data_IF_497496535264
#
_entry.id   IF_497496535264
#
_cell.length_a   1.000
_cell.length_b   1.000
_cell.length_c   1.000
_cell.angle_alpha   90.00
_cell.angle_beta   90.00
_cell.angle_gamma   90.00
#
_symmetry.space_group_name_H-M   'P 1'
#
loop_
_entity.id
_entity.type
_entity.pdbx_description
1 polymer ?
#
# COMPACT_ATOMS: atom_id res chain seq x y z
N UNK A 1 6.26 0.22 12.88
CA UNK A 1 5.82 0.71 13.97
C UNK A 1 4.85 1.62 13.77
N UNK A 2 3.95 1.60 14.12
CA UNK A 2 3.07 3.17 13.82
C UNK A 2 3.86 3.99 14.93
N UNK A 3 3.50 5.48 14.21
CA UNK A 3 4.34 6.74 14.98
C UNK A 3 5.63 7.01 14.11
N UNK A 4 6.21 6.03 13.69
CA UNK A 4 7.86 6.19 13.34
C UNK A 4 7.66 7.05 12.42
N UNK A 5 6.89 7.81 11.56
CA UNK A 5 6.84 9.00 10.30
C UNK A 5 7.11 8.12 9.28
N UNK A 6 6.85 7.35 8.87
CA UNK A 6 7.22 6.06 7.71
C UNK A 6 6.15 6.82 6.44
N UNK A 7 5.18 7.52 6.99
CA UNK A 7 3.85 8.27 5.77
C UNK A 7 5.17 9.55 5.54
N UNK A 8 5.54 10.27 6.33
CA UNK A 8 5.88 11.54 6.13
C UNK A 8 7.16 11.29 5.56
N UNK A 9 7.76 10.34 5.92
CA UNK A 9 9.22 10.04 4.84
C UNK A 9 8.71 9.56 3.54
N UNK A 10 7.49 8.73 3.29
CA UNK A 10 6.98 8.56 1.95
C UNK A 10 6.46 9.54 1.29
N UNK A 11 5.93 10.61 1.72
CA UNK A 11 5.50 11.78 0.85
C UNK A 11 6.30 12.62 0.39
N UNK A 12 7.78 12.95 1.33
CA UNK A 12 8.96 13.82 1.58
C UNK A 12 9.85 13.21 0.11
N UNK A 13 9.77 11.59 0.28
CA UNK A 13 10.51 11.24 -1.25
C UNK A 13 9.84 11.85 -2.33
N UNK A 14 8.57 11.29 -2.39
CA UNK A 14 7.55 11.00 -3.83
C UNK A 14 8.07 12.56 -3.86
N UNK A 15 7.87 13.47 -3.21
CA UNK A 15 7.83 15.42 -3.62
C UNK A 15 9.59 15.62 -3.96
N UNK A 16 10.71 14.95 -3.69
CA UNK A 16 12.19 14.88 -4.14
C UNK A 16 11.93 14.25 -4.92
N UNK A 17 11.34 12.95 -5.51
CA UNK A 17 11.59 12.57 -6.59
C UNK A 17 10.83 13.21 -8.00
N UNK A 18 9.62 13.58 -7.83
CA UNK A 18 9.02 14.40 -8.38
C UNK A 18 9.75 16.44 -9.06
N UNK A 19 10.28 16.38 -8.22
CA UNK A 19 11.07 18.00 -7.86
C UNK A 19 12.59 17.53 -9.15
N UNK A 20 12.82 16.41 -9.56
CA UNK A 20 13.71 15.51 -10.35
C UNK A 20 13.26 15.12 -11.36
N UNK A 21 11.71 15.59 -12.02
CA UNK A 21 11.17 15.48 -13.24
C UNK A 21 10.90 13.39 -13.60
N UNK A 22 10.69 13.15 -12.62
CA UNK A 22 10.54 11.86 -12.44
C UNK A 22 9.18 11.04 -12.65
N UNK A 23 8.51 10.58 -13.11
CA UNK A 23 7.16 9.88 -13.03
C UNK A 23 6.87 9.42 -11.76
N UNK A 24 6.73 9.49 -10.80
CA UNK A 24 6.35 8.89 -9.34
C UNK A 24 4.69 8.26 -8.77
N UNK A 25 4.76 7.08 -8.62
CA UNK A 25 3.12 6.66 -8.16
C UNK A 25 3.41 6.71 -6.77
N UNK A 26 2.67 7.57 -5.71
CA UNK A 26 2.68 7.55 -4.66
C UNK A 26 1.69 6.20 -4.25
N UNK A 27 1.53 5.30 -3.27
CA UNK A 27 0.55 4.37 -2.82
C UNK A 27 0.63 4.11 -1.45
N UNK A 28 0.01 2.67 -0.98
CA UNK A 28 0.01 2.38 0.25
C UNK A 28 -0.72 0.85 0.73
N UNK A 29 0.04 0.33 1.36
CA UNK A 29 -0.87 -1.26 2.11
C UNK A 29 -1.37 -0.89 3.44
N UNK A 30 -2.27 -1.61 3.84
CA UNK A 30 -3.41 -2.19 2.82
C UNK A 30 -4.11 -1.22 2.12
N UNK A 31 -4.23 -1.66 0.85
CA UNK A 31 -5.39 -0.74 -0.21
C UNK A 31 -4.12 -0.35 -1.29
N UNK A 32 -4.32 0.63 -2.11
CA UNK A 32 -3.86 1.09 -3.49
C UNK A 32 -4.62 0.33 -4.85
N UNK A 33 -5.52 -0.10 -4.57
CA UNK A 33 -6.26 -0.34 -5.67
C UNK A 33 -7.93 -0.82 -5.07
N UNK A 34 -8.65 -0.47 -6.18
CA UNK A 34 -10.29 -0.11 -5.69
C UNK A 34 -10.75 -1.89 -5.10
N UNK A 35 -10.19 -3.05 -5.21
CA UNK A 35 -10.06 -3.90 -4.68
C UNK A 35 -9.30 -3.89 -3.26
N UNK A 36 -8.38 -3.86 -3.37
CA UNK A 36 -7.77 -4.09 -2.55
C UNK A 36 -8.18 -2.81 -1.17
N UNK A 37 -8.64 -1.77 -1.52
CA UNK A 37 -9.76 -0.96 -0.60
C UNK A 37 -10.52 -1.35 0.16
N UNK A 38 -11.66 -2.07 -0.84
CA UNK A 38 -12.46 -3.15 -0.26
C UNK A 38 -11.97 -4.19 1.27
N UNK A 39 -10.93 -4.79 0.76
CA UNK A 39 -10.67 -5.71 1.54
C UNK A 39 -10.22 -4.97 2.29
N UNK A 40 -9.26 -3.74 2.75
CA UNK A 40 -9.10 -3.26 3.95
C UNK A 40 -9.62 -2.45 4.75
N UNK A 41 -11.26 -2.56 4.30
CA UNK A 41 -12.53 -2.24 4.85
C UNK A 41 -12.90 -3.25 5.54
N UNK A 42 -12.76 -4.35 5.14
CA UNK A 42 -13.02 -5.79 6.12
C UNK A 42 -12.23 -6.05 7.23
N UNK A 43 -10.76 -5.68 6.68
CA UNK A 43 -9.84 -6.06 7.41
C UNK A 43 -9.27 -5.34 8.95
N UNK A 44 -9.99 -3.74 8.93
CA UNK A 44 -9.73 -2.82 9.42
C UNK A 44 -11.33 -2.35 10.66
N UNK A 45 -12.22 -2.96 10.16
CA UNK A 45 -13.67 -2.74 10.72
C UNK A 45 -14.27 -3.52 11.91
N UNK A 46 -14.68 -3.46 12.64
CA UNK A 46 -15.38 -3.94 13.58
C UNK A 46 -14.58 -4.14 14.66
N UNK A 47 -15.23 -5.19 16.36
CA UNK A 47 -14.22 -5.01 16.87
C UNK A 47 -12.70 -5.46 17.06
N UNK A 48 -12.00 -4.85 18.01
CA UNK A 48 -10.43 -5.65 18.10
C UNK A 48 -10.46 -6.91 18.55
N UNK A 49 -9.63 -7.93 17.66
CA UNK A 49 -9.75 -9.58 17.79
C UNK A 49 -11.07 -10.17 16.75
N UNK A 50 -11.47 -9.61 16.07
CA UNK A 50 -12.77 -9.69 15.25
C UNK A 50 -12.02 -11.22 14.54
N UNK A 51 -10.76 -11.19 13.83
CA UNK A 51 -10.21 -12.37 12.88
C UNK A 51 -9.14 -12.89 13.92
N UNK A 52 -8.59 -14.30 13.19
CA UNK A 52 -7.73 -14.86 13.86
C UNK A 52 -6.28 -13.72 13.24
N UNK A 53 -5.34 -14.35 13.30
CA UNK A 53 -3.74 -14.07 13.13
C UNK A 53 -3.93 -14.36 11.58
N UNK A 54 -4.20 -15.93 11.13
CA UNK A 54 -4.30 -16.59 10.05
C UNK A 54 -5.41 -15.38 9.15
N UNK A 55 -6.43 -15.28 9.48
CA UNK A 55 -7.25 -14.55 8.73
C UNK A 55 -6.94 -12.99 8.33
N UNK A 56 -6.34 -12.37 9.29
CA UNK A 56 -5.84 -11.35 8.88
C UNK A 56 -4.69 -11.23 8.18
N UNK A 57 -3.68 -12.05 8.29
CA UNK A 57 -2.59 -12.38 7.54
C UNK A 57 -2.78 -12.46 5.96
N UNK A 58 -4.04 -13.24 5.61
CA UNK A 58 -4.58 -13.70 4.47
C UNK A 58 -5.40 -12.51 3.91
N UNK A 59 -6.06 -11.79 4.51
CA UNK A 59 -6.59 -10.57 4.48
C UNK A 59 -5.53 -9.43 3.51
N UNK A 60 -4.92 -9.43 4.22
CA UNK A 60 -3.55 -8.19 3.96
C UNK A 60 -2.56 -9.17 2.70
N UNK A 61 -2.38 -9.79 2.21
CA UNK A 61 -1.90 -10.28 1.56
C UNK A 61 -3.18 -10.39 0.21
N UNK A 62 -4.52 -11.16 -0.05
CA UNK A 62 -5.50 -10.70 -0.38
C UNK A 62 -5.14 -9.31 -0.79
N UNK A 63 -4.87 -8.82 -0.16
CA UNK A 63 -5.36 -6.86 -0.83
C UNK A 63 -3.79 -6.85 -1.78
N UNK A 64 -2.96 -7.09 -0.98
CA UNK A 64 -2.01 -6.70 -1.67
C UNK A 64 -1.47 -7.44 -2.97
N UNK A 65 -2.19 -8.39 -3.28
CA UNK A 65 -2.14 -9.37 -4.73
C UNK A 65 -2.58 -8.38 -5.68
N UNK A 66 -4.13 -7.51 -5.14
CA UNK A 66 -4.76 -6.98 -5.92
C UNK A 66 -3.86 -5.84 -5.96
N UNK A 67 -3.59 -5.15 -5.63
CA UNK A 67 -2.52 -4.05 -5.36
C UNK A 67 -1.45 -4.21 -6.42
N UNK A 68 -1.07 -4.93 -6.37
CA UNK A 68 0.13 -5.65 -7.51
C UNK A 68 -0.04 -5.42 -8.72
N UNK A 69 -1.41 -6.85 -9.27
CA UNK A 69 -1.38 -6.64 -10.35
C UNK A 69 -2.67 -5.75 -10.89
N UNK A 70 -2.84 -4.46 -9.79
CA UNK A 70 -4.29 -3.27 -10.79
C UNK A 70 -3.10 -2.20 -10.60
N UNK A 71 -2.12 -1.99 -9.76
CA UNK A 71 -1.45 -0.57 -9.26
C UNK A 71 -0.28 -0.79 -9.51
N UNK A 72 1.19 -1.51 -9.17
CA UNK A 72 2.25 -1.50 -8.69
C UNK A 72 2.77 -2.20 -10.03
N UNK A 73 2.67 -3.46 -10.39
CA UNK A 73 3.27 -4.27 -11.55
C UNK A 73 3.09 -3.24 -12.59
N UNK A 74 2.23 -2.85 -13.17
CA UNK A 74 1.60 -1.84 -14.30
C UNK A 74 2.32 -0.59 -14.44
N UNK A 75 2.12 -0.13 -13.26
CA UNK A 75 3.41 1.12 -13.10
C UNK A 75 5.02 0.89 -13.34
N UNK A 76 5.45 0.09 -12.60
CA UNK A 76 6.68 -0.46 -12.99
C UNK A 76 7.19 -0.77 -14.56
N UNK A 77 5.98 -1.62 -15.00
CA UNK A 77 6.14 -2.14 -16.55
C UNK A 77 6.35 -0.80 -17.41
N UNK A 78 5.07 0.45 -17.29
CA UNK A 78 5.33 1.63 -17.49
C UNK A 78 6.66 2.46 -17.44
N UNK A 79 7.60 1.82 -16.72
CA UNK A 79 9.16 2.86 -16.28
C UNK A 79 8.82 3.70 -15.52
N UNK A 80 7.60 3.82 -14.57
CA UNK A 80 7.30 5.03 -13.31
C UNK A 80 8.25 3.84 -12.21
N UNK A 81 8.53 5.42 -11.63
CA UNK A 81 8.88 5.09 -10.17
C UNK A 81 7.68 4.80 -9.18
N UNK A 82 7.67 3.42 -8.02
CA UNK A 82 6.55 3.48 -7.21
C UNK A 82 6.87 3.36 -5.94
N UNK A 83 6.66 4.33 -5.40
CA UNK A 83 6.77 4.49 -3.90
C UNK A 83 6.01 3.94 -2.72
N UNK A 84 5.59 2.69 -2.20
CA UNK A 84 4.47 2.52 -1.27
C UNK A 84 4.93 2.72 0.04
N UNK A 85 3.80 2.90 1.15
CA UNK A 85 4.04 3.34 2.49
C UNK A 85 3.10 1.62 2.84
N UNK A 86 4.36 1.07 3.49
CA UNK A 86 4.52 -0.33 3.66
C UNK A 86 4.75 -1.14 2.99
N UNK A 87 4.35 -2.76 2.66
CA UNK A 87 4.36 -3.56 2.07
C UNK A 87 4.07 -5.13 2.43
N UNK A 88 5.65 -5.82 3.15
CA UNK A 88 5.27 -6.86 3.68
C UNK A 88 6.12 -7.47 5.19
N UNK A 89 6.04 -6.15 5.77
CA UNK A 89 6.37 -5.58 7.25
C UNK A 89 5.42 -5.83 8.25
#
# INVERSE_FOLDING_TARGET
>A
GEGAGKTTQARLLVERLRARGLDVLQTREPGGSPGAEEIRGIAVSGEADRWSARTETLLMYAARSDHLERTILPALAAGRWVVCDRFAD
#
